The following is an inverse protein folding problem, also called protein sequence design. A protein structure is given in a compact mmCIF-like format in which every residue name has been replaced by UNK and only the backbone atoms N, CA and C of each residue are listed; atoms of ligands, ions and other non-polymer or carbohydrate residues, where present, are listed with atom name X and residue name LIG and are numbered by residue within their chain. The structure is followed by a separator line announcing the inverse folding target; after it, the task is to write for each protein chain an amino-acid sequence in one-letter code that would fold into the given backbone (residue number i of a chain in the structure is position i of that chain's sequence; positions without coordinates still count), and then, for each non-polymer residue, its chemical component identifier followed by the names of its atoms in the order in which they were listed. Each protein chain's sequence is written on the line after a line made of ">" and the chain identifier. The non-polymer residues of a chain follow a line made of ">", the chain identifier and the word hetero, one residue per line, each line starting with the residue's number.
data_IF_160962028466
#
_entry.id   IF_160962028466
#
_cell.length_a   1.000
_cell.length_b   1.000
_cell.length_c   1.000
_cell.angle_alpha   90.00
_cell.angle_beta   90.00
_cell.angle_gamma   90.00
#
_symmetry.space_group_name_H-M   'P 1'
#
loop_
_entity.id
_entity.type
_entity.pdbx_description
1 polymer ?
#
# COMPACT_ATOMS: atom_id res chain seq x y z
N UNK A 1 4.17 3.43 5.60
CA UNK A 1 5.58 3.51 5.38
C UNK A 1 5.63 2.66 3.67
N UNK A 2 5.75 3.04 2.53
CA UNK A 2 5.82 2.77 1.37
C UNK A 2 6.75 1.80 0.88
N UNK A 3 6.66 0.52 0.89
CA UNK A 3 8.19 -0.47 0.64
C UNK A 3 7.55 -1.03 -0.98
N UNK A 4 8.40 -0.47 -1.95
CA UNK A 4 7.77 -1.49 -3.12
C UNK A 4 8.58 -2.43 -3.39
N UNK A 5 7.45 -3.49 -3.37
CA UNK A 5 8.18 -4.96 -3.66
C UNK A 5 8.77 -5.19 -5.01
N UNK A 6 10.65 -5.55 -4.97
CA UNK A 6 10.97 -5.87 -6.24
C UNK A 6 10.63 -6.86 -6.77
N UNK A 7 10.09 -6.79 -8.06
CA UNK A 7 9.25 -8.33 -8.53
C UNK A 7 8.61 -8.12 -9.43
N UNK A 8 9.41 -7.32 -11.01
CA UNK A 8 9.09 -7.23 -12.43
C UNK A 8 10.22 -7.21 -13.07
N UNK A 9 11.09 -8.69 -13.35
CA UNK A 9 12.12 -8.71 -14.67
C UNK A 9 10.95 -8.09 -15.48
N UNK A 10 11.45 -7.27 -17.09
CA UNK A 10 10.68 -6.86 -17.97
C UNK A 10 10.77 -8.50 -18.80
N UNK A 11 9.70 -8.96 -19.09
CA UNK A 11 9.06 -10.34 -19.74
C UNK A 11 9.20 -9.74 -21.11
N UNK A 12 9.42 -9.37 -22.16
CA UNK A 12 9.53 -8.88 -23.54
C UNK A 12 8.80 -10.97 -24.29
N UNK A 13 7.73 -10.79 -24.55
CA UNK A 13 7.03 -12.13 -25.08
C UNK A 13 7.79 -12.20 -26.04
N UNK A 14 8.72 -13.38 -27.16
CA UNK A 14 8.87 -13.62 -28.42
C UNK A 14 7.57 -14.14 -29.38
N UNK A 15 7.43 -13.70 -30.63
CA UNK A 15 6.02 -14.82 -30.75
C UNK A 15 6.74 -15.64 -31.60
N UNK A 16 5.67 -16.91 -31.87
CA UNK A 16 6.67 -17.72 -32.46
C UNK A 16 5.48 -17.86 -33.61
N UNK A 17 6.29 -18.39 -35.13
CA UNK A 17 5.79 -18.57 -36.62
C UNK A 17 5.33 -19.75 -37.16
N UNK A 18 4.69 -19.96 -37.67
CA UNK A 18 4.29 -21.58 -38.39
C UNK A 18 3.10 -22.63 -37.60
N UNK A 19 2.41 -23.20 -38.59
CA UNK A 19 2.02 -23.21 -39.78
C UNK A 19 0.50 -23.78 -39.61
N UNK A 20 0.17 -24.18 -41.31
CA UNK A 20 -1.25 -24.27 -41.61
C UNK A 20 -1.40 -25.81 -41.29
N UNK A 21 -2.75 -26.09 -40.79
CA UNK A 21 -3.46 -27.99 -41.54
C UNK A 21 -4.65 -27.68 -40.48
N UNK A 22 -5.92 -28.08 -42.03
CA UNK A 22 -6.78 -29.12 -41.55
C UNK A 22 -8.45 -28.72 -40.72
N UNK A 23 -9.26 -28.61 -41.83
CA UNK A 23 -10.63 -28.66 -41.70
C UNK A 23 -11.86 -28.35 -40.94
N UNK A 24 -11.99 -27.82 -41.80
CA UNK A 24 -13.55 -26.84 -41.64
C UNK A 24 -14.83 -27.88 -40.93
N UNK A 25 -15.55 -26.99 -39.59
CA UNK A 25 -16.89 -28.06 -39.43
C UNK A 25 -17.71 -26.48 -38.66
N UNK A 26 -18.41 -25.68 -39.89
CA UNK A 26 -19.20 -24.57 -39.08
C UNK A 26 -20.22 -24.77 -38.64
N UNK A 27 -19.99 -24.24 -36.94
CA UNK A 27 -21.86 -24.66 -36.02
C UNK A 27 -21.85 -22.73 -36.60
N UNK A 28 -23.39 -22.52 -36.74
CA UNK A 28 -24.50 -21.19 -36.85
C UNK A 28 -24.22 -21.21 -35.77
N UNK A 29 -23.97 -19.97 -34.57
CA UNK A 29 -24.22 -19.09 -33.92
C UNK A 29 -25.15 -17.56 -34.72
N UNK A 30 -26.43 -17.97 -35.00
CA UNK A 30 -27.22 -16.78 -35.17
C UNK A 30 -27.72 -16.09 -34.00
N UNK A 31 -27.01 -15.07 -33.76
CA UNK A 31 -27.74 -13.52 -33.37
C UNK A 31 -26.61 -12.69 -33.02
N UNK A 32 -26.70 -11.66 -33.99
CA UNK A 32 -25.36 -10.21 -33.74
C UNK A 32 -26.03 -9.60 -32.31
N UNK A 33 -24.83 -9.10 -31.81
CA UNK A 33 -24.67 -8.26 -30.30
C UNK A 33 -25.23 -6.95 -31.06
N UNK A 34 -25.95 -5.93 -30.68
CA UNK A 34 -26.56 -4.62 -30.83
C UNK A 34 -25.44 -3.76 -31.32
N UNK A 35 -24.58 -3.32 -32.10
CA UNK A 35 -23.29 -2.61 -32.56
C UNK A 35 -24.08 -0.70 -31.31
N UNK A 36 -22.64 -0.60 -30.36
CA UNK A 36 -22.51 0.66 -30.22
C UNK A 36 -22.20 1.45 -31.06
N UNK A 37 -23.02 2.33 -31.29
CA UNK A 37 -23.28 3.91 -32.02
C UNK A 37 -22.00 4.41 -31.20
N UNK A 38 -20.76 4.38 -31.90
CA UNK A 38 -19.84 5.54 -31.58
C UNK A 38 -20.26 7.10 -32.43
N UNK A 39 -21.01 7.80 -31.88
CA UNK A 39 -21.33 8.98 -32.59
C UNK A 39 -21.23 10.10 -31.28
N UNK A 40 -19.68 10.43 -32.09
CA UNK A 40 -18.67 11.74 -31.96
C UNK A 40 -17.88 11.54 -31.99
N UNK A 41 -17.16 12.54 -32.90
CA UNK A 41 -15.46 12.67 -32.88
C UNK A 41 -14.87 13.25 -31.67
N UNK A 42 -14.62 13.49 -30.57
CA UNK A 42 -14.04 14.65 -29.59
C UNK A 42 -13.47 15.24 -30.37
N UNK A 43 -13.83 16.32 -30.19
CA UNK A 43 -13.78 18.06 -30.54
C UNK A 43 -12.17 17.98 -30.21
N UNK A 44 -11.32 18.47 -31.36
CA UNK A 44 -9.99 18.98 -30.73
C UNK A 44 -9.73 19.63 -29.75
N UNK A 45 -9.58 19.46 -28.31
CA UNK A 45 -9.10 20.69 -27.68
C UNK A 45 -8.04 21.15 -28.30
N UNK A 46 -7.79 22.67 -28.68
CA UNK A 46 -6.85 23.32 -28.64
C UNK A 46 -6.07 23.70 -27.13
N UNK A 47 -5.13 22.95 -26.86
CA UNK A 47 -4.07 23.00 -25.85
C UNK A 47 -3.57 24.44 -25.53
N UNK A 48 -4.24 25.88 -25.58
CA UNK A 48 -3.26 26.60 -24.74
C UNK A 48 -1.70 26.89 -24.50
N UNK A 49 -0.95 27.07 -24.92
CA UNK A 49 -0.31 26.92 -24.65
C UNK A 49 0.18 28.19 -23.71
N UNK A 50 0.20 27.32 -22.31
CA UNK A 50 0.55 28.54 -21.40
C UNK A 50 2.24 28.56 -21.31
N UNK A 51 2.41 30.42 -21.42
CA UNK A 51 3.83 30.39 -21.51
C UNK A 51 4.09 30.35 -20.05
N UNK A 52 4.99 29.72 -19.25
CA UNK A 52 5.55 29.51 -18.00
C UNK A 52 7.01 30.78 -18.16
N UNK A 53 5.95 32.06 -17.95
CA UNK A 53 6.76 33.12 -17.45
C UNK A 53 6.22 33.65 -16.17
N UNK A 54 6.43 32.82 -14.92
CA UNK A 54 6.25 32.89 -13.38
C UNK A 54 7.68 32.77 -12.94
N UNK A 55 8.59 33.49 -12.53
CA UNK A 55 9.79 33.32 -11.88
C UNK A 55 9.37 32.62 -10.31
N UNK A 56 9.94 31.76 -9.94
CA UNK A 56 9.75 31.13 -8.86
C UNK A 56 10.26 32.05 -7.83
N UNK A 57 8.90 32.75 -7.01
CA UNK A 57 9.33 33.80 -5.54
C UNK A 57 10.11 32.59 -4.94
N UNK A 58 11.11 32.67 -4.25
CA UNK A 58 12.15 31.76 -3.44
C UNK A 58 11.90 32.15 -2.29
N UNK A 59 10.42 32.20 -1.71
CA UNK A 59 10.53 31.96 -0.33
C UNK A 59 10.56 30.45 -0.02
N UNK A 60 11.89 30.42 0.13
CA UNK A 60 12.11 28.82 -0.04
C UNK A 60 12.07 28.95 1.57
N UNK A 61 11.11 28.54 2.46
CA UNK A 61 10.86 27.99 3.87
C UNK A 61 11.99 27.23 3.97
N UNK A 62 13.63 27.60 4.42
CA UNK A 62 14.45 26.41 5.06
C UNK A 62 13.84 25.28 5.64
N UNK A 63 13.86 24.46 4.79
CA UNK A 63 13.48 22.81 5.53
C UNK A 63 14.39 21.72 6.35
N UNK A 64 14.25 21.90 7.63
CA UNK A 64 14.65 21.51 8.37
C UNK A 64 14.03 20.07 9.00
N UNK A 65 14.46 19.02 9.78
CA UNK A 65 14.08 18.32 10.48
C UNK A 65 12.77 18.49 11.63
N UNK A 66 13.01 19.61 12.04
CA UNK A 66 11.85 20.32 13.22
C UNK A 66 11.31 21.08 12.51
N UNK A 67 11.45 21.58 11.31
CA UNK A 67 10.48 22.66 10.80
C UNK A 67 8.66 22.56 10.58
N UNK A 68 8.67 21.20 11.10
CA UNK A 68 7.06 20.68 10.99
C UNK A 68 6.51 20.81 12.31
N UNK A 69 7.63 21.25 13.54
CA UNK A 69 6.98 21.52 15.27
C UNK A 69 6.47 23.03 15.22
N UNK A 70 6.94 24.09 14.41
CA UNK A 70 6.03 25.23 14.48
C UNK A 70 5.20 25.61 13.61
N UNK A 71 4.48 24.43 13.05
CA UNK A 71 3.29 24.36 12.23
C UNK A 71 1.73 23.49 13.07
N UNK A 72 0.96 24.19 12.68
CA UNK A 72 -0.32 23.58 13.68
C UNK A 72 -0.38 21.92 12.95
N UNK A 73 0.08 21.35 13.94
CA UNK A 73 -0.44 19.65 13.70
C UNK A 73 -1.28 19.20 14.59
N UNK A 74 -2.55 18.41 14.19
CA UNK A 74 -3.45 17.86 14.90
C UNK A 74 -2.93 16.33 14.89
N UNK A 75 -3.88 15.76 15.57
CA UNK A 75 -3.83 14.18 16.26
C UNK A 75 -3.10 13.76 16.57
N UNK A 76 -1.83 14.88 17.38
CA UNK A 76 -0.70 14.30 17.92
C UNK A 76 -1.20 13.54 19.35
N UNK A 77 -0.24 12.75 20.27
CA UNK A 77 -0.41 12.43 21.58
C UNK A 77 -0.27 13.06 22.22
N UNK A 78 -0.94 13.29 23.44
CA UNK A 78 0.05 14.28 24.53
C UNK A 78 0.38 13.06 25.54
N UNK A 79 1.92 12.83 25.34
CA UNK A 79 2.32 12.01 26.09
C UNK A 79 2.27 12.81 28.00
N UNK A 80 2.48 11.81 29.31
CA UNK A 80 2.22 12.54 30.20
C UNK A 80 3.60 12.60 30.86
N UNK A 81 5.19 12.16 30.19
CA UNK A 81 6.53 12.65 30.27
C UNK A 81 7.29 12.92 29.46
N UNK A 82 7.49 14.02 28.84
CA UNK A 82 8.18 14.84 27.79
C UNK A 82 9.69 14.47 27.70
N UNK A 83 10.31 13.99 29.04
CA UNK A 83 11.68 13.54 29.38
C UNK A 83 11.91 12.15 29.07
N UNK A 84 10.96 10.99 29.25
CA UNK A 84 10.51 10.10 28.69
C UNK A 84 10.66 10.10 26.98
N UNK A 85 9.64 10.73 26.85
CA UNK A 85 9.47 10.78 25.42
C UNK A 85 10.79 10.74 24.36
N UNK A 86 11.58 12.54 25.04
CA UNK A 86 12.99 12.78 24.44
C UNK A 86 13.79 11.38 24.32
N UNK A 87 13.85 10.92 25.37
CA UNK A 87 14.85 9.31 25.91
C UNK A 87 13.94 7.89 24.37
N UNK A 88 12.83 8.18 24.19
CA UNK A 88 12.61 7.00 23.44
C UNK A 88 13.24 7.62 22.08
N UNK A 89 13.03 8.83 21.96
CA UNK A 89 13.06 9.59 20.39
C UNK A 89 14.43 9.29 19.91
N UNK A 90 15.37 9.84 21.04
CA UNK A 90 16.87 9.66 20.77
C UNK A 90 17.44 7.69 20.65
N UNK A 91 16.49 6.75 21.34
CA UNK A 91 16.79 5.71 21.30
C UNK A 91 16.32 5.02 19.66
N UNK A 92 15.15 5.25 19.60
CA UNK A 92 14.70 5.16 18.06
C UNK A 92 15.46 5.96 16.94
N UNK A 93 16.27 7.17 17.08
CA UNK A 93 17.25 7.78 16.22
C UNK A 93 18.73 7.32 16.23
N UNK A 94 18.79 5.97 17.06
CA UNK A 94 19.88 4.97 16.50
C UNK A 94 19.69 4.14 16.46
N UNK A 95 18.48 3.95 16.04
CA UNK A 95 18.10 2.74 15.21
C UNK A 95 18.62 2.40 14.04
N UNK A 96 19.06 1.12 13.31
CA UNK A 96 18.84 1.34 11.67
C UNK A 96 17.36 1.65 10.84
N UNK A 97 17.84 2.32 9.87
CA UNK A 97 16.64 2.80 8.99
C UNK A 97 15.83 1.39 8.42
N UNK A 98 14.44 1.35 8.41
CA UNK A 98 13.37 0.20 7.75
C UNK A 98 13.72 0.03 6.18
N UNK A 99 13.86 1.27 5.59
CA UNK A 99 14.18 1.16 4.29
C UNK A 99 15.25 2.05 4.12
N UNK A 100 16.27 1.61 2.97
CA UNK A 100 16.97 1.99 2.20
C UNK A 100 16.34 3.35 0.95
N UNK A 101 17.48 4.57 1.32
CA UNK A 101 17.03 5.27 0.19
C UNK A 101 16.78 5.10 -1.21
N UNK A 102 17.70 4.21 -1.48
CA UNK A 102 17.43 3.67 -3.11
C UNK A 102 16.20 3.31 -3.46
N UNK A 103 15.37 2.33 -2.17
CA UNK A 103 13.92 1.51 -2.40
C UNK A 103 13.23 2.99 -2.55
N UNK A 104 13.33 4.14 -1.57
CA UNK A 104 12.53 5.26 -2.12
C UNK A 104 12.71 6.02 -3.15
N UNK A 105 13.72 6.30 -3.70
CA UNK A 105 13.75 6.41 -5.34
C UNK A 105 13.36 5.72 -6.60
N UNK A 106 13.19 4.11 -6.28
CA UNK A 106 12.91 3.58 -7.28
C UNK A 106 11.28 3.42 -7.00
N UNK A 107 10.56 3.37 -6.15
CA UNK A 107 9.20 3.94 -5.88
C UNK A 107 8.78 4.74 -6.42
N UNK A 108 9.45 5.88 -6.43
CA UNK A 108 9.10 7.25 -6.90
C UNK A 108 9.16 7.04 -8.42
N UNK A 109 10.44 6.64 -9.12
CA UNK A 109 10.37 5.94 -10.61
C UNK A 109 8.88 5.44 -10.84
N UNK A 110 8.78 4.40 -10.08
CA UNK A 110 7.73 3.50 -10.62
C UNK A 110 6.36 4.61 -10.22
N UNK A 111 6.34 5.60 -9.38
CA UNK A 111 4.70 5.86 -9.15
C UNK A 111 4.78 7.16 -10.08
N UNK A 112 6.46 7.91 -10.66
CA UNK A 112 5.97 8.76 -12.09
C UNK A 112 5.47 8.46 -13.27
N UNK A 113 5.87 6.71 -13.42
CA UNK A 113 4.99 5.90 -14.47
C UNK A 113 3.85 5.80 -14.15
N UNK A 114 3.37 5.52 -12.95
CA UNK A 114 1.86 5.14 -12.86
C UNK A 114 1.00 6.79 -12.96
N UNK A 115 1.40 8.18 -12.53
CA UNK A 115 1.13 9.48 -12.77
C UNK A 115 0.93 9.59 -14.20
N UNK A 116 1.44 8.91 -14.84
CA UNK A 116 1.72 9.34 -16.69
C UNK A 116 0.54 8.23 -17.45
N UNK A 117 -0.10 7.55 -16.86
CA UNK A 117 -0.62 6.52 -17.49
C UNK A 117 0.30 4.94 -17.59
N UNK A 118 1.57 4.63 -17.76
CA UNK A 118 2.20 3.84 -18.02
C UNK A 118 1.91 2.29 -16.91
N UNK A 119 1.57 2.52 -15.46
CA UNK A 119 1.43 1.53 -15.09
C UNK A 119 0.09 1.88 -13.68
N UNK A 120 -0.63 0.78 -12.98
CA UNK A 120 -1.39 0.60 -12.12
C UNK A 120 -0.71 0.88 -10.50
N UNK A 121 -1.11 1.80 -9.69
CA UNK A 121 -0.82 1.32 -8.34
C UNK A 121 -1.64 0.50 -7.70
N UNK A 122 -1.12 -0.78 -7.12
CA UNK A 122 -2.06 -1.65 -5.82
C UNK A 122 -1.65 -1.25 -4.75
N UNK A 123 -2.44 -0.63 -3.71
CA UNK A 123 -2.23 -0.33 -2.21
C UNK A 123 -3.29 -0.90 -1.64
N UNK A 124 -2.52 -1.89 -0.59
CA UNK A 124 -3.91 -2.73 0.19
C UNK A 124 -3.43 -3.33 1.96
N UNK A 125 -3.56 -3.58 2.59
CA UNK A 125 -3.44 -3.78 4.04
C UNK A 125 -4.42 -3.55 4.88
N UNK A 126 -3.82 -4.07 6.08
CA UNK A 126 -4.58 -3.38 7.47
C UNK A 126 -5.05 -1.94 7.43
N UNK A 127 -6.12 -1.52 8.12
CA UNK A 127 -6.87 -0.73 8.36
C UNK A 127 -5.99 -0.32 9.54
N UNK A 128 -5.50 -0.91 10.67
CA UNK A 128 -4.51 -0.48 11.43
C UNK A 128 -3.64 -1.76 12.04
N UNK A 129 -2.17 -2.15 11.80
CA UNK A 129 -1.95 -3.34 12.65
C UNK A 129 -1.78 -3.28 14.23
N UNK A 130 -1.95 -4.55 14.64
CA UNK A 130 -1.86 -4.31 16.12
C UNK A 130 -0.82 -5.00 16.73
N UNK A 131 -0.19 -4.98 17.80
CA UNK A 131 0.76 -5.55 18.61
C UNK A 131 0.03 -7.00 18.69
N UNK A 132 -0.98 -6.94 18.98
CA UNK A 132 -1.24 -8.52 19.47
C UNK A 132 -1.49 -9.75 18.46
N UNK A 133 -1.80 -9.01 17.00
CA UNK A 133 -2.22 -10.10 15.59
C UNK A 133 -0.48 -10.01 14.89
N UNK A 134 0.29 -9.43 15.95
CA UNK A 134 1.88 -9.94 15.18
C UNK A 134 2.10 -11.07 15.19
N UNK A 135 1.97 -11.79 14.02
CA UNK A 135 2.33 -13.70 13.43
C UNK A 135 2.51 -13.68 12.05
N UNK A 136 3.19 -14.63 11.93
CA UNK A 136 3.64 -14.99 10.24
C UNK A 136 2.95 -15.27 9.45
N UNK A 137 1.67 -15.54 9.88
CA UNK A 137 0.61 -16.18 9.61
C UNK A 137 -0.57 -14.77 8.81
N UNK A 138 -0.88 -14.07 9.00
CA UNK A 138 -1.54 -12.46 9.32
C UNK A 138 -0.81 -12.15 7.81
N UNK A 139 0.63 -12.20 8.14
CA UNK A 139 1.69 -11.19 7.07
C UNK A 139 1.83 -12.19 5.66
N UNK A 140 2.33 -13.15 5.77
CA UNK A 140 1.51 -13.99 4.73
C UNK A 140 0.71 -14.17 3.77
N UNK A 141 -0.94 -14.08 4.85
CA UNK A 141 -1.93 -14.03 3.78
C UNK A 141 -2.43 -12.63 3.49
N UNK A 142 -2.01 -11.56 4.04
CA UNK A 142 -2.29 -10.60 3.84
C UNK A 142 -1.51 -9.62 2.41
N UNK A 143 0.39 -10.63 2.38
CA UNK A 143 0.96 -10.46 1.13
C UNK A 143 0.17 -11.47 0.07
N UNK A 144 -0.31 -12.50 0.33
CA UNK A 144 -0.58 -13.70 -0.24
C UNK A 144 -1.90 -13.05 -1.39
N UNK A 145 -2.91 -12.09 -0.54
CA UNK A 145 -3.92 -11.57 -1.14
C UNK A 145 -3.63 -10.29 -2.00
N UNK A 146 -2.70 -9.26 -1.75
CA UNK A 146 -2.09 -8.32 -2.24
C UNK A 146 -1.36 -9.05 -3.96
N UNK A 147 -0.52 -9.88 -3.71
CA UNK A 147 -0.15 -10.68 -4.56
C UNK A 147 -0.89 -11.39 -5.59
N UNK A 148 -2.23 -11.57 -5.67
CA UNK A 148 -3.35 -12.87 -6.44
C UNK A 148 -3.93 -11.10 -6.94
N UNK A 149 -4.23 -10.16 -6.23
CA UNK A 149 -5.23 -9.19 -6.33
C UNK A 149 -4.15 -8.12 -7.97
N UNK A 150 -2.93 -8.16 -7.47
CA UNK A 150 -1.45 -7.89 -8.72
C UNK A 150 -1.32 -8.75 -9.60
N UNK A 151 -1.67 -9.89 -9.84
CA UNK A 151 -1.84 -10.28 -10.82
C UNK A 151 -2.81 -10.17 -11.84
N UNK A 152 -3.94 -10.83 -11.13
CA UNK A 152 -4.82 -10.45 -11.73
C UNK A 152 -5.48 -9.12 -12.79
N UNK A 153 -4.83 -7.58 -11.59
CA UNK A 153 -5.05 -6.22 -12.19
C UNK A 153 -3.93 -6.00 -13.87
N UNK A 154 -2.58 -6.92 -13.22
CA UNK A 154 -1.91 -6.92 -14.36
C UNK A 154 -2.54 -7.67 -15.39
N UNK A 155 -2.85 -8.63 -15.28
CA UNK A 155 -3.61 -9.16 -16.83
C UNK A 155 -4.77 -8.44 -16.95
N UNK A 156 -5.92 -7.72 -16.23
CA UNK A 156 -6.66 -6.95 -17.23
C UNK A 156 -6.75 -5.51 -17.47
N UNK A 157 -5.34 -5.21 -16.73
CA UNK A 157 -4.72 -3.59 -17.06
C UNK A 157 -4.29 -3.72 -18.57
N UNK A 158 -3.48 -5.12 -18.78
CA UNK A 158 -2.15 -4.91 -19.75
C UNK A 158 -1.19 -3.86 -19.05
N UNK A 159 -1.30 -4.35 -18.20
CA UNK A 159 0.49 -2.82 -17.84
C UNK A 159 1.09 -2.80 -16.45
N UNK A 160 2.29 -2.34 -16.01
CA UNK A 160 2.72 -2.77 -15.13
C UNK A 160 1.61 -2.30 -13.35
N UNK A 161 1.93 -3.43 -12.81
CA UNK A 161 0.72 -3.27 -11.72
C UNK A 161 2.00 -2.93 -10.53
N UNK A 162 2.14 -1.56 -9.38
CA UNK A 162 3.01 -1.28 -8.86
C UNK A 162 2.32 -1.55 -7.39
N UNK A 163 2.88 -2.57 -6.67
CA UNK A 163 1.97 -3.09 -5.29
C UNK A 163 3.00 -2.70 -4.21
N UNK A 164 2.00 -2.19 -3.48
CA UNK A 164 2.13 -1.17 -2.22
C UNK A 164 1.74 -1.96 -0.92
N UNK A 165 2.42 -2.92 -0.28
CA UNK A 165 1.95 -2.87 1.33
C UNK A 165 1.39 -1.56 2.39
N UNK A 166 0.17 -1.56 3.06
CA UNK A 166 -0.11 -1.18 4.04
C UNK A 166 0.49 -2.18 5.55
N UNK A 167 1.65 -2.02 5.46
CA UNK A 167 2.11 -2.70 6.50
C UNK A 167 3.37 -2.84 7.27
N UNK A 168 4.35 -2.88 7.98
CA UNK A 168 5.20 -2.89 8.94
C UNK A 168 5.00 -1.19 9.46
N UNK A 169 4.23 -0.65 9.80
CA UNK A 169 4.13 0.63 10.57
C UNK A 169 2.81 1.52 10.49
N UNK A 170 1.54 0.98 10.10
CA UNK A 170 0.49 1.51 10.30
C UNK A 170 -0.40 1.19 11.66
N UNK A 171 0.68 1.73 12.61
CA UNK A 171 0.06 1.55 13.95
C UNK A 171 -0.72 2.60 14.64
N UNK A 172 -0.58 3.72 13.93
CA UNK A 172 -0.91 4.94 14.27
C UNK A 172 -2.64 4.68 13.85
N UNK A 173 -3.43 5.76 14.35
CA UNK A 173 -4.71 6.08 13.56
C UNK A 173 -5.41 7.53 13.76
N UNK A 174 -5.96 8.24 13.19
CA UNK A 174 -7.01 9.52 13.29
C UNK A 174 -8.24 9.28 14.29
N UNK A 175 -8.29 9.88 15.20
CA UNK A 175 -10.20 9.74 15.96
C UNK A 175 -10.69 11.17 15.57
N UNK A 176 -11.62 10.91 15.23
CA UNK A 176 -12.70 12.45 15.22
C UNK A 176 -13.14 12.85 16.42
N UNK A 177 -13.11 12.34 17.23
CA UNK A 177 -13.34 12.40 19.07
C UNK A 177 -12.00 11.94 19.59
N UNK A 178 -11.64 13.06 20.40
CA UNK A 178 -10.73 12.95 21.17
C UNK A 178 -11.00 11.81 22.33
N UNK A 179 -12.21 11.71 22.91
CA UNK A 179 -12.70 10.97 24.09
C UNK A 179 -13.77 9.76 23.01
N UNK A 180 -13.75 8.78 24.31
CA UNK A 180 -14.88 7.33 24.19
C UNK A 180 -15.46 7.43 25.26
N UNK A 181 -16.71 7.16 25.26
CA UNK A 181 -17.88 7.16 26.37
C UNK A 181 -18.22 6.03 26.26
N UNK A 182 -18.39 5.08 27.16
CA UNK A 182 -18.79 4.07 27.55
C UNK A 182 -19.50 3.26 28.67
N UNK A 183 -20.59 3.05 29.02
CA UNK A 183 -21.28 2.70 30.15
C UNK A 183 -21.32 3.74 31.12
N UNK A 184 -21.05 5.60 30.46
CA UNK A 184 -21.00 6.44 31.23
C UNK A 184 -19.68 6.72 31.96
N UNK A 185 -18.58 6.24 31.75
CA UNK A 185 -16.76 6.43 31.61
C UNK A 185 -16.59 7.00 30.25
N UNK A 186 -15.95 8.27 30.58
CA UNK A 186 -15.56 8.85 29.58
C UNK A 186 -13.79 8.58 29.59
N UNK A 187 -12.94 7.83 28.85
CA UNK A 187 -11.64 7.71 28.61
C UNK A 187 -10.85 8.52 27.01
N UNK A 188 -9.36 8.73 27.42
CA UNK A 188 -9.21 8.64 25.95
C UNK A 188 -9.04 7.92 24.82
N UNK A 189 -9.68 8.32 23.56
CA UNK A 189 -9.95 7.59 22.45
C UNK A 189 -8.56 6.55 22.15
N UNK A 190 -8.74 5.40 21.82
CA UNK A 190 -7.50 4.26 21.11
C UNK A 190 -7.35 5.10 19.98
N UNK A 191 -5.81 5.40 20.04
CA UNK A 191 -5.08 5.87 18.70
C UNK A 191 -4.03 5.22 18.24
N UNK A 192 -4.12 3.69 18.48
CA UNK A 192 -3.41 2.74 17.31
C UNK A 192 -2.39 2.60 18.67
N UNK A 193 -2.03 1.38 18.03
CA UNK A 193 -0.87 0.54 19.44
C UNK A 193 0.66 1.22 19.15
N UNK A 194 0.59 2.26 18.56
CA UNK A 194 1.95 3.35 18.66
C UNK A 194 1.76 4.33 19.67
N UNK A 195 0.41 4.49 20.31
CA UNK A 195 0.27 5.85 20.87
C UNK A 195 -0.20 5.38 22.63
N UNK A 196 -1.62 4.26 22.53
CA UNK A 196 -2.07 3.82 23.64
C UNK A 196 -2.41 2.32 23.61
N UNK A 197 -3.03 1.45 24.11
CA UNK A 197 -3.77 0.55 24.19
C UNK A 197 -5.25 0.39 23.75
N UNK A 198 -5.68 -0.88 23.07
CA UNK A 198 -7.28 -1.22 22.41
C UNK A 198 -8.13 -0.99 23.89
N UNK A 199 -7.62 -1.65 25.03
CA UNK A 199 -8.62 -2.07 26.23
C UNK A 199 -8.85 -0.66 26.82
N UNK A 200 -10.21 -1.00 27.37
CA UNK A 200 -11.28 0.28 27.66
C UNK A 200 -11.22 0.17 29.29
N UNK A 201 -9.71 0.78 29.54
CA UNK A 201 -9.70 0.98 31.22
C UNK A 201 -8.34 2.21 30.76
N UNK A 202 -8.41 2.85 32.12
CA UNK A 202 -7.52 4.48 32.42
C UNK A 202 -5.92 3.98 31.94
N UNK A 203 -5.23 3.36 32.60
CA UNK A 203 -3.99 2.58 32.69
C UNK A 203 -3.77 2.34 30.64
N UNK A 204 -4.30 1.67 30.34
CA UNK A 204 -4.38 1.30 28.90
C UNK A 204 -4.77 2.24 27.93
N UNK A 205 -5.35 3.41 28.39
CA UNK A 205 -6.14 4.72 27.34
C UNK A 205 -4.80 5.71 27.60
N UNK A 206 -3.90 6.07 28.34
CA UNK A 206 -2.64 6.95 28.73
C UNK A 206 -1.83 6.76 27.46
N UNK A 207 -0.92 7.38 26.86
CA UNK A 207 -0.29 7.24 25.41
C UNK A 207 1.16 6.90 26.23
N UNK A 208 2.00 5.85 25.73
CA UNK A 208 2.94 5.13 26.61
C UNK A 208 3.96 5.68 25.04
N UNK A 209 4.85 6.36 25.35
CA UNK A 209 6.17 6.39 24.64
C UNK A 209 7.02 5.23 24.02
N UNK A 210 6.89 4.13 25.16
CA UNK A 210 7.78 2.84 24.76
C UNK A 210 7.29 2.06 23.64
N UNK A 211 5.72 2.59 23.21
CA UNK A 211 5.11 1.23 22.81
C UNK A 211 5.79 2.51 20.71
N UNK A 212 6.58 3.40 20.65
CA UNK A 212 7.20 3.91 19.49
C UNK A 212 8.33 2.87 19.37
N UNK A 213 8.99 2.00 20.48
CA UNK A 213 10.07 1.60 20.43
C UNK A 213 9.28 -0.37 19.82
N UNK A 214 8.36 -0.59 20.62
CA UNK A 214 7.65 -1.72 20.47
C UNK A 214 7.16 -1.62 18.73
N UNK A 215 6.69 -0.88 18.37
CA UNK A 215 6.16 -0.55 16.84
C UNK A 215 7.78 -0.57 16.16
N UNK A 216 8.22 -0.02 15.96
CA UNK A 216 9.80 -0.20 14.70
C UNK A 216 10.03 -1.42 15.18
N UNK A 217 10.51 -2.39 16.62
CA UNK A 217 10.93 -3.68 16.39
C UNK A 217 9.99 -4.56 15.56
N UNK A 218 8.26 -4.32 15.55
CA UNK A 218 7.43 -4.93 14.97
C UNK A 218 7.28 -4.98 13.21
N UNK A 219 7.87 -3.37 13.44
CA UNK A 219 7.74 -3.20 11.62
C UNK A 219 8.96 -4.00 10.90
N UNK A 220 10.65 -3.87 11.46
CA UNK A 220 11.74 -4.40 11.09
C UNK A 220 11.32 -5.60 10.84
N UNK A 221 10.56 -6.62 12.26
CA UNK A 221 10.25 -7.80 12.03
C UNK A 221 9.35 -8.47 10.61
N UNK A 222 8.32 -7.30 10.68
CA UNK A 222 7.15 -7.66 9.62
C UNK A 222 7.97 -7.53 8.03
N UNK A 223 9.05 -6.12 7.56
CA UNK A 223 9.52 -6.31 6.47
C UNK A 223 10.07 -7.07 6.37
N UNK A 224 11.05 -7.50 7.15
CA UNK A 224 12.21 -8.82 6.94
C UNK A 224 11.19 -10.11 6.26
N UNK A 225 10.30 -10.14 6.98
CA UNK A 225 9.47 -11.48 6.40
C UNK A 225 8.94 -10.99 5.02
N UNK A 226 8.04 -10.12 4.87
CA UNK A 226 7.87 -9.80 3.55
C UNK A 226 9.43 -9.90 2.67
N UNK A 227 10.12 -9.14 2.59
CA UNK A 227 11.33 -9.32 1.97
C UNK A 227 11.48 -11.12 2.00
N UNK A 228 12.05 -11.94 2.46
CA UNK A 228 12.12 -13.29 2.85
C UNK A 228 10.88 -13.68 1.79
N UNK A 229 9.61 -13.21 1.80
CA UNK A 229 8.83 -13.92 0.90
C UNK A 229 8.79 -13.40 -0.36
N UNK A 230 9.04 -12.35 -0.88
CA UNK A 230 9.11 -11.29 -1.66
C UNK A 230 10.17 -12.57 -3.03
N UNK A 231 11.83 -12.41 -2.28
CA UNK A 231 12.54 -12.91 -2.92
C UNK A 231 13.01 -14.31 -2.80
N UNK A 232 12.46 -14.99 -2.05
CA UNK A 232 13.08 -16.58 -1.85
C UNK A 232 11.61 -17.48 -2.31
N UNK A 233 10.73 -17.01 -3.46
CA UNK A 233 9.98 -17.54 -4.25
C UNK A 233 8.71 -18.07 -3.50
N UNK A 234 8.55 -17.48 -2.72
CA UNK A 234 7.08 -17.47 -2.11
C UNK A 234 6.00 -16.33 -2.94
N UNK A 235 6.48 -15.31 -4.08
CA UNK A 235 5.55 -14.89 -5.32
C UNK A 235 6.18 -15.31 -6.19
N UNK A 236 6.12 -16.57 -6.63
CA UNK A 236 6.99 -17.06 -8.00
C UNK A 236 5.62 -17.05 -8.48
N UNK A 237 5.40 -16.95 -9.91
CA UNK A 237 4.22 -17.08 -10.43
C UNK A 237 3.26 -18.22 -10.47
N UNK A 238 4.23 -19.17 -10.42
CA UNK A 238 3.19 -20.36 -10.71
C UNK A 238 2.66 -20.63 -9.32
N UNK A 239 2.96 -19.97 -8.02
CA UNK A 239 2.09 -20.52 -6.76
C UNK A 239 1.07 -19.46 -6.87
N UNK A 240 1.42 -18.10 -7.02
CA UNK A 240 0.19 -17.38 -7.62
C UNK A 240 -1.09 -17.52 -7.95
N UNK A 241 -0.44 -18.22 -9.85
CA UNK A 241 -1.47 -18.72 -10.15
C UNK A 241 -2.40 -20.03 -9.47
N UNK A 242 -1.77 -20.64 -8.98
CA UNK A 242 -2.22 -21.90 -8.05
C UNK A 242 -3.87 -21.74 -7.22
N UNK A 243 -2.99 -20.37 -6.62
CA UNK A 243 -3.73 -19.41 -5.45
C UNK A 243 -5.08 -19.01 -6.13
N UNK A 244 -4.75 -18.36 -7.17
CA UNK A 244 -6.35 -17.93 -8.06
C UNK A 244 -7.12 -19.32 -8.79
N UNK A 245 -6.93 -20.06 -9.17
CA UNK A 245 -7.52 -21.15 -9.48
C UNK A 245 -8.39 -21.93 -8.21
N UNK A 246 -7.70 -21.73 -7.06
CA UNK A 246 -8.69 -22.23 -5.59
C UNK A 246 -9.24 -21.13 -5.36
N UNK A 247 -9.19 -20.18 -5.69
CA UNK A 247 -10.23 -19.31 -5.02
C UNK A 247 -11.44 -19.31 -6.02
N UNK A 248 -11.37 -19.20 -7.78
CA UNK A 248 -12.38 -19.27 -8.09
C UNK A 248 -13.45 -20.32 -7.85
N UNK A 249 -12.31 -21.77 -8.06
CA UNK A 249 -13.23 -23.30 -7.71
C UNK A 249 -13.90 -22.88 -6.47
N UNK A 250 -13.53 -22.27 -5.35
CA UNK A 250 -14.40 -22.07 -4.23
C UNK A 250 -15.19 -20.94 -3.77
N UNK A 251 -15.81 -19.57 -5.15
CA UNK A 251 -16.49 -19.13 -4.77
C UNK A 251 -17.61 -19.22 -5.73
N UNK A 252 -19.24 -18.81 -5.52
CA UNK A 252 -20.41 -18.75 -6.41
C UNK A 252 -20.10 -18.48 -7.49
N UNK A 253 -19.36 -16.99 -8.26
CA UNK A 253 -19.01 -16.30 -9.01
C UNK A 253 -18.62 -17.89 -9.80
N UNK A 254 -17.76 -18.51 -9.46
CA UNK A 254 -16.99 -18.96 -10.47
C UNK A 254 -17.65 -20.23 -11.15
N UNK A 255 -18.45 -20.56 -10.67
CA UNK A 255 -19.24 -21.92 -11.26
C UNK A 255 -20.14 -21.58 -12.48
N UNK A 256 -20.13 -20.06 -12.67
CA UNK A 256 -20.80 -19.04 -13.79
C UNK A 256 -20.20 -19.11 -14.95
#
# INVERSE_FOLDING_TARGET
>A
MVVAIPGCANLTASKPSLGLGGTTTRLSLSRPIPNLHVTKKPNSFIVASVSASSSPSTGQTNWSLDSWKSKPAQQLPEYPDADELDSVLKTIGSFPPIVFAGEARRLEDKLASAAVGKAFLLQGGDCAESFKEFNGTNIRDTFRVLLQMGIVLTFGAQMPVITVGRMAGQFAKPRSDPFEIKDGVKLPSYRGDNINGDAFDEKSRVPDPQRLIRAYLQSVGTLNLLRAFATGGYAAMQRVSQWNLDFVRNSEQGDR
#
